data_IF_504673970090
#
_entry.id   IF_504673970090
#
_cell.length_a   1.000
_cell.length_b   1.000
_cell.length_c   1.000
_cell.angle_alpha   90.00
_cell.angle_beta   90.00
_cell.angle_gamma   90.00
#
_symmetry.space_group_name_H-M   'P 1'
#
loop_
_entity.id
_entity.type
_entity.pdbx_description
1 polymer ?
#
# COMPACT_ATOMS: atom_id res chain seq x y z
N UNK A 1 3.96 -23.57 34.25
CA UNK A 1 5.20 -22.38 33.74
C UNK A 1 5.72 -22.74 32.74
N UNK A 2 4.95 -21.92 31.17
CA UNK A 2 5.19 -22.11 30.25
C UNK A 2 5.50 -20.95 30.10
N UNK A 3 7.19 -20.32 29.56
CA UNK A 3 7.38 -19.16 28.95
C UNK A 3 7.21 -18.98 27.76
N UNK A 4 6.00 -18.05 27.29
CA UNK A 4 5.52 -17.70 26.57
C UNK A 4 6.92 -16.18 25.76
N UNK A 5 7.43 -16.79 24.41
CA UNK A 5 8.12 -16.21 23.80
C UNK A 5 7.31 -14.92 23.30
N UNK A 6 8.20 -13.48 23.49
CA UNK A 6 8.00 -12.37 23.31
C UNK A 6 8.32 -12.21 21.54
N UNK A 7 7.89 -12.45 21.03
CA UNK A 7 8.12 -11.99 19.60
C UNK A 7 8.28 -10.42 19.64
N UNK A 8 10.19 -9.93 20.02
CA UNK A 8 10.59 -8.60 19.80
C UNK A 8 10.24 -8.35 18.14
N UNK A 9 9.54 -7.17 17.61
CA UNK A 9 10.02 -6.62 16.72
C UNK A 9 11.62 -6.40 16.26
N UNK A 10 12.40 -7.52 15.31
CA UNK A 10 13.46 -6.75 14.76
C UNK A 10 13.49 -5.88 13.82
N UNK A 11 14.54 -4.93 14.01
CA UNK A 11 14.37 -4.27 12.72
C UNK A 11 14.59 -4.94 11.72
N UNK A 12 13.99 -4.94 10.38
CA UNK A 12 14.18 -5.53 9.29
C UNK A 12 15.77 -5.17 8.58
N UNK A 13 16.72 -6.12 8.47
CA UNK A 13 17.79 -6.15 8.03
C UNK A 13 17.21 -5.77 6.69
N UNK A 14 17.96 -4.59 5.42
CA UNK A 14 17.59 -4.14 4.70
C UNK A 14 17.40 -4.65 3.61
N UNK A 15 16.79 -5.41 2.77
CA UNK A 15 16.85 -6.17 1.88
C UNK A 15 18.28 -5.72 0.83
N UNK A 16 18.75 -6.42 0.36
CA UNK A 16 20.21 -5.60 -0.53
C UNK A 16 19.17 -5.13 -1.60
N UNK A 17 19.41 -4.29 -2.32
CA UNK A 17 18.78 -4.16 -4.13
C UNK A 17 19.68 -5.23 -4.75
N UNK A 18 20.73 -6.11 -4.54
CA UNK A 18 21.14 -7.19 -5.38
C UNK A 18 20.36 -8.18 -4.81
N UNK A 19 19.36 -8.19 -4.10
CA UNK A 19 18.27 -9.48 -3.83
C UNK A 19 17.05 -9.48 -4.32
N UNK A 20 17.04 -8.23 -4.56
CA UNK A 20 15.65 -8.02 -5.61
C UNK A 20 15.70 -9.21 -6.76
N UNK A 21 14.66 -9.93 -7.02
CA UNK A 21 14.70 -11.20 -7.87
C UNK A 21 15.47 -10.01 -9.08
N UNK A 22 16.57 -10.94 -9.74
CA UNK A 22 17.32 -10.68 -10.73
C UNK A 22 16.29 -12.17 -11.44
N UNK A 23 15.50 -12.09 -12.68
CA UNK A 23 15.26 -12.71 -13.63
C UNK A 23 14.58 -14.22 -13.17
N UNK A 24 13.53 -14.53 -13.32
CA UNK A 24 13.22 -15.90 -12.75
C UNK A 24 13.83 -17.07 -14.13
N UNK A 25 14.88 -17.23 -14.22
CA UNK A 25 14.96 -18.21 -15.37
C UNK A 25 13.71 -19.37 -15.65
N UNK A 26 13.28 -18.78 -16.99
CA UNK A 26 12.11 -19.47 -17.33
C UNK A 26 11.96 -21.04 -17.04
N UNK A 27 11.20 -21.44 -16.70
CA UNK A 27 10.99 -23.03 -16.64
C UNK A 27 10.23 -22.93 -18.01
N UNK A 28 10.88 -23.74 -18.79
CA UNK A 28 10.82 -23.95 -20.45
C UNK A 28 9.24 -24.86 -20.42
N UNK A 29 8.85 -23.43 -20.88
CA UNK A 29 7.63 -23.21 -21.27
C UNK A 29 8.01 -22.10 -22.42
N UNK A 30 7.04 -22.67 -23.80
CA UNK A 30 7.01 -21.53 -24.81
C UNK A 30 5.72 -21.10 -24.12
N UNK A 31 6.53 -19.43 -24.70
CA UNK A 31 5.29 -18.50 -24.01
C UNK A 31 3.67 -18.44 -24.89
N UNK A 32 2.43 -18.59 -24.18
CA UNK A 32 1.34 -18.17 -24.87
C UNK A 32 1.20 -16.99 -25.63
N UNK A 33 1.32 -17.37 -26.82
CA UNK A 33 1.20 -15.76 -27.22
C UNK A 33 -0.27 -15.02 -26.74
N UNK A 34 0.18 -13.50 -26.48
CA UNK A 34 -0.57 -12.50 -26.01
C UNK A 34 -1.96 -12.75 -26.60
N UNK A 35 -2.91 -12.90 -26.25
CA UNK A 35 -4.32 -12.68 -26.74
C UNK A 35 -4.49 -11.05 -26.62
N UNK A 36 -5.19 -10.94 -28.26
CA UNK A 36 -5.16 -9.38 -28.71
C UNK A 36 -5.76 -8.69 -28.32
N UNK A 37 -6.64 -8.65 -26.73
CA UNK A 37 -7.45 -8.07 -26.59
C UNK A 37 -7.15 -8.31 -24.76
N UNK A 38 -6.09 -8.30 -24.50
CA UNK A 38 -5.57 -8.26 -22.48
C UNK A 38 -4.87 -7.00 -22.71
N UNK A 39 -5.37 -6.29 -22.01
CA UNK A 39 -4.82 -5.19 -21.48
C UNK A 39 -3.04 -5.23 -21.14
N UNK A 40 -2.06 -4.11 -21.02
CA UNK A 40 -0.88 -3.86 -20.70
C UNK A 40 -0.90 -3.66 -19.21
N UNK A 41 0.27 -4.52 -18.36
CA UNK A 41 0.45 -3.62 -17.15
C UNK A 41 0.21 -2.16 -17.10
N UNK A 42 0.65 -1.40 -18.04
CA UNK A 42 0.74 -0.24 -17.87
C UNK A 42 -0.78 0.45 -17.86
N UNK A 43 -1.73 -0.28 -18.65
CA UNK A 43 -3.04 0.42 -18.57
C UNK A 43 -3.48 -0.17 -17.49
N UNK A 44 -3.19 -1.05 -16.35
CA UNK A 44 -3.86 -1.20 -15.18
C UNK A 44 -3.52 -1.05 -13.73
N UNK A 45 -2.46 0.19 -14.25
CA UNK A 45 -1.18 0.66 -12.94
C UNK A 45 -1.27 2.13 -13.27
N UNK A 46 -1.82 2.86 -12.01
CA UNK A 46 -1.61 4.27 -11.65
C UNK A 46 0.27 4.96 -12.30
N UNK A 47 1.46 3.77 -11.96
CA UNK A 47 2.09 4.69 -12.64
C UNK A 47 2.36 4.69 -14.31
N UNK A 48 1.90 4.07 -14.79
CA UNK A 48 1.44 3.48 -16.43
C UNK A 48 2.69 2.92 -16.77
N UNK A 49 3.29 1.95 -16.26
CA UNK A 49 4.41 1.38 -16.98
C UNK A 49 4.25 -0.21 -16.83
N UNK A 50 4.74 -1.27 -17.55
CA UNK A 50 4.53 -2.59 -17.42
C UNK A 50 3.94 -3.02 -18.88
N UNK A 51 4.86 -4.03 -19.34
CA UNK A 51 4.73 -4.85 -20.86
C UNK A 51 3.16 -5.76 -20.39
N UNK A 52 3.09 -6.76 -22.00
CA UNK A 52 1.87 -7.42 -21.98
C UNK A 52 1.45 -8.14 -20.76
N UNK A 53 0.69 -8.91 -20.84
CA UNK A 53 0.15 -9.73 -19.54
C UNK A 53 0.03 -11.30 -20.33
N UNK A 54 0.30 -12.33 -20.05
CA UNK A 54 -0.23 -14.07 -20.46
C UNK A 54 -1.74 -13.94 -20.65
N UNK A 55 -2.54 -13.62 -19.67
CA UNK A 55 -4.21 -13.52 -19.69
C UNK A 55 -4.59 -12.63 -18.87
N UNK A 56 -6.21 -11.89 -19.21
CA UNK A 56 -6.77 -11.39 -18.05
C UNK A 56 -7.91 -12.09 -17.84
N UNK A 57 -8.64 -11.76 -16.58
CA UNK A 57 -9.78 -12.13 -16.02
C UNK A 57 -10.10 -11.02 -15.42
N UNK A 58 -11.35 -10.33 -15.83
CA UNK A 58 -12.36 -9.97 -15.29
C UNK A 58 -13.53 -10.42 -14.35
N UNK A 59 -13.74 -10.48 -13.09
CA UNK A 59 -14.93 -11.23 -12.29
C UNK A 59 -15.57 -10.54 -12.03
N UNK A 60 -17.01 -10.86 -12.04
CA UNK A 60 -18.10 -10.04 -11.31
C UNK A 60 -18.93 -10.61 -10.09
N UNK A 61 -18.15 -11.64 -9.70
CA UNK A 61 -19.08 -12.79 -8.84
C UNK A 61 -17.61 -13.28 -7.96
N UNK A 62 -17.81 -13.76 -6.63
CA UNK A 62 -16.97 -14.18 -6.04
C UNK A 62 -16.60 -16.01 -6.41
N UNK A 63 -17.08 -16.08 -6.83
CA UNK A 63 -16.98 -17.62 -7.47
C UNK A 63 -16.29 -17.22 -8.71
N UNK A 64 -16.51 -17.29 -9.50
CA UNK A 64 -15.47 -16.62 -10.70
C UNK A 64 -14.27 -16.10 -9.95
N UNK A 65 -14.02 -15.07 -9.06
CA UNK A 65 -12.51 -14.48 -8.54
C UNK A 65 -12.25 -16.31 -7.57
N UNK A 66 -12.55 -16.63 -7.26
CA UNK A 66 -12.13 -17.82 -6.25
C UNK A 66 -11.69 -18.76 -7.42
N UNK A 67 -12.78 -19.61 -8.30
CA UNK A 67 -12.16 -19.82 -9.48
C UNK A 67 -11.34 -20.15 -10.64
N UNK A 68 -11.13 -18.73 -10.65
CA UNK A 68 -10.02 -18.51 -11.66
C UNK A 68 -8.60 -18.52 -10.66
N UNK A 69 -8.53 -17.95 -9.62
CA UNK A 69 -7.09 -18.31 -8.54
C UNK A 69 -6.59 -19.75 -8.91
N UNK A 70 -8.16 -20.54 -8.24
CA UNK A 70 -8.04 -22.14 -7.90
C UNK A 70 -6.98 -22.55 -9.76
N UNK A 71 -7.82 -22.00 -10.86
CA UNK A 71 -7.26 -22.81 -11.83
C UNK A 71 -5.75 -22.43 -12.46
N UNK A 72 -5.64 -21.05 -11.93
CA UNK A 72 -3.86 -20.72 -12.04
C UNK A 72 -3.57 -21.37 -11.35
N UNK A 73 -3.43 -21.77 -9.80
CA UNK A 73 -2.92 -22.55 -8.48
C UNK A 73 -3.02 -24.26 -9.43
N UNK A 74 -3.76 -24.47 -9.88
CA UNK A 74 -4.19 -25.91 -10.32
C UNK A 74 -2.86 -26.46 -11.05
N UNK A 75 -2.76 -24.86 -12.76
CA UNK A 75 -1.84 -25.03 -13.21
C UNK A 75 -0.35 -24.77 -13.46
N UNK A 76 -0.08 -24.20 -12.44
CA UNK A 76 0.90 -23.76 -11.59
C UNK A 76 1.59 -22.77 -12.50
N UNK A 77 0.14 -21.79 -12.75
CA UNK A 77 0.65 -20.48 -13.76
C UNK A 77 0.63 -18.96 -12.60
N UNK A 78 1.64 -18.60 -13.12
CA UNK A 78 1.99 -17.04 -11.79
C UNK A 78 0.62 -16.19 -12.40
N UNK A 79 -0.17 -15.85 -10.66
CA UNK A 79 -1.09 -15.39 -10.59
C UNK A 79 -0.99 -13.91 -9.95
N UNK A 80 -1.12 -12.72 -10.49
CA UNK A 80 -1.54 -11.31 -10.36
C UNK A 80 -3.08 -11.27 -9.80
N UNK A 81 -3.18 -10.86 -8.52
CA UNK A 81 -4.86 -10.31 -8.59
C UNK A 81 -4.65 -9.23 -8.06
N UNK A 82 -4.99 -8.17 -9.10
CA UNK A 82 -4.65 -6.69 -8.95
C UNK A 82 -6.01 -6.15 -9.19
N UNK A 83 -5.88 -4.84 -8.15
CA UNK A 83 -6.90 -3.66 -7.72
C UNK A 83 -6.77 -2.63 -8.32
N UNK A 84 -6.82 -1.59 -7.75
CA UNK A 84 -6.65 -0.27 -8.78
C UNK A 84 -5.27 -0.01 -9.03
N UNK A 85 -4.36 -1.28 -9.00
CA UNK A 85 -2.54 -0.90 -9.64
C UNK A 85 -2.08 0.29 -9.11
N UNK A 86 -2.39 0.57 -7.60
CA UNK A 86 -1.34 1.89 -7.18
C UNK A 86 -0.62 1.51 -6.51
N UNK A 87 0.26 0.28 -6.21
CA UNK A 87 1.33 0.52 -5.33
C UNK A 87 1.63 -1.15 -6.17
N UNK A 88 2.26 -1.10 -7.62
CA UNK A 88 2.94 -1.73 -8.45
C UNK A 88 3.88 -1.73 -9.29
N UNK A 89 4.85 -1.45 -9.30
CA UNK A 89 6.32 -1.82 -10.03
C UNK A 89 6.07 -2.75 -11.29
N UNK A 90 5.44 -2.43 -12.54
CA UNK A 90 5.82 -3.80 -13.28
C UNK A 90 6.25 -3.57 -14.35
N UNK A 91 7.20 -4.68 -14.44
CA UNK A 91 8.69 -4.81 -15.28
C UNK A 91 8.16 -4.77 -17.40
N UNK A 92 9.21 -4.03 -18.18
CA UNK A 92 8.52 -3.72 -19.53
C UNK A 92 8.29 -4.89 -20.36
N UNK A 93 9.12 -5.99 -19.72
CA UNK A 93 9.02 -7.77 -20.59
C UNK A 93 7.17 -8.21 -20.20
N UNK A 94 6.23 -7.37 -18.95
CA UNK A 94 5.31 -7.87 -18.78
C UNK A 94 5.04 -8.72 -17.68
N UNK A 95 4.11 -9.56 -17.68
CA UNK A 95 3.49 -10.33 -16.59
C UNK A 95 3.21 -11.92 -17.17
N UNK A 96 4.00 -13.06 -17.53
CA UNK A 96 3.69 -14.50 -18.12
C UNK A 96 2.95 -15.50 -17.19
N UNK A 97 1.89 -14.66 -16.84
CA UNK A 97 0.73 -15.22 -15.95
C UNK A 97 -0.20 -14.72 -16.08
N UNK A 98 -1.63 -15.15 -15.21
CA UNK A 98 -2.63 -14.71 -15.48
C UNK A 98 -2.93 -13.60 -14.16
N UNK A 99 -3.79 -12.41 -14.76
CA UNK A 99 -3.79 -11.18 -13.93
C UNK A 99 -5.58 -11.31 -13.38
N UNK A 100 -6.01 -11.20 -12.74
CA UNK A 100 -7.27 -11.48 -11.77
C UNK A 100 -7.86 -10.11 -11.39
N UNK A 101 -8.74 -9.24 -12.13
CA UNK A 101 -9.58 -8.44 -11.83
C UNK A 101 -10.54 -8.78 -11.05
N UNK A 102 -10.75 -8.23 -9.55
CA UNK A 102 -12.04 -8.51 -9.46
C UNK A 102 -13.03 -7.27 -9.26
N UNK A 103 -13.88 -6.93 -10.02
CA UNK A 103 -14.92 -5.55 -11.08
C UNK A 103 -16.41 -5.84 -9.91
N UNK A 104 -16.22 -6.16 -8.53
CA UNK A 104 -17.49 -6.42 -7.54
C UNK A 104 -17.08 -5.10 -6.75
N UNK A 105 -18.51 -4.34 -6.53
CA UNK A 105 -18.07 -2.60 -5.76
C UNK A 105 -19.13 -2.99 -4.78
N UNK A 106 -19.16 -4.15 -4.28
CA UNK A 106 -20.81 -4.15 -3.29
C UNK A 106 -20.32 -3.04 -2.16
N UNK A 107 -20.87 -2.55 -1.20
CA UNK A 107 -20.97 -2.03 0.16
C UNK A 107 -22.10 -2.26 0.71
N UNK A 108 -22.19 -3.13 1.59
CA UNK A 108 -23.51 -3.73 2.73
C UNK A 108 -23.40 -2.94 3.67
N UNK A 109 -24.01 -2.21 4.43
CA UNK A 109 -24.49 -2.55 5.80
C UNK A 109 -24.84 -3.31 6.47
N UNK A 110 -24.13 -4.03 7.48
CA UNK A 110 -24.59 -5.29 7.96
C UNK A 110 -25.30 -4.83 9.56
N UNK A 111 -24.87 -4.41 9.88
CA UNK A 111 -25.80 -3.61 11.27
C UNK A 111 -25.70 -2.07 11.37
N UNK A 112 -26.58 -1.50 12.31
CA UNK A 112 -26.86 -0.04 12.28
C UNK A 112 -27.13 -0.09 13.48
N UNK A 113 -26.09 0.10 14.95
CA UNK A 113 -26.97 -0.28 16.16
C UNK A 113 -26.12 1.08 16.71
N UNK A 114 -26.92 1.65 17.32
CA UNK A 114 -26.58 3.08 18.33
C UNK A 114 -25.76 2.80 19.48
N UNK A 115 -25.79 2.00 20.01
CA UNK A 115 -25.37 1.41 21.71
C UNK A 115 -23.68 0.56 20.68
N UNK A 116 -24.16 -0.59 19.92
CA UNK A 116 -22.59 -1.79 19.10
C UNK A 116 -22.11 -0.91 18.06
N UNK A 117 -22.29 0.30 17.56
CA UNK A 117 -21.55 0.63 16.32
C UNK A 117 -22.18 0.45 14.74
N UNK A 118 -21.25 1.06 13.87
CA UNK A 118 -21.83 0.83 12.80
C UNK A 118 -20.88 -0.17 12.04
N UNK A 119 -21.41 -1.11 11.40
CA UNK A 119 -20.87 -2.33 10.79
C UNK A 119 -21.22 -2.36 9.10
N UNK A 120 -19.74 -2.44 8.59
CA UNK A 120 -19.81 -2.37 6.53
C UNK A 120 -18.93 -3.16 6.60
N UNK A 121 -19.74 -3.83 5.32
CA UNK A 121 -18.56 -5.08 4.51
C UNK A 121 -18.61 -4.10 3.18
N UNK A 122 -17.92 -4.40 2.58
CA UNK A 122 -17.43 -4.40 1.24
C UNK A 122 -16.84 -5.23 0.50
N UNK A 123 -17.05 -5.01 -0.87
CA UNK A 123 -16.28 -6.32 -1.60
C UNK A 123 -14.78 -6.29 -1.95
N UNK A 124 -13.83 -6.69 -2.78
CA UNK A 124 -12.53 -6.22 -2.78
C UNK A 124 -12.28 -5.37 -4.15
N UNK A 125 -13.12 -5.51 -5.23
CA UNK A 125 -12.87 -4.84 -5.79
C UNK A 125 -13.92 -3.46 -5.78
N UNK A 126 -14.66 -2.94 -4.64
CA UNK A 126 -14.73 -1.98 -4.58
C UNK A 126 -13.66 -0.63 -4.30
N UNK A 127 -13.96 0.55 -4.59
CA UNK A 127 -12.98 1.80 -5.01
C UNK A 127 -13.28 2.24 -3.39
N UNK A 128 -11.79 2.04 -3.20
CA UNK A 128 -11.63 2.33 -1.97
C UNK A 128 -12.16 4.18 -1.98
N UNK A 129 -12.22 4.79 -2.37
CA UNK A 129 -12.32 6.33 -2.10
C UNK A 129 -14.00 6.62 -2.55
N UNK A 130 -14.83 5.72 -3.15
CA UNK A 130 -16.34 5.49 -2.97
C UNK A 130 -16.60 5.18 -1.69
N UNK A 131 -15.99 3.79 -1.62
CA UNK A 131 -16.52 3.44 0.13
C UNK A 131 -16.22 4.70 1.00
N UNK A 132 -15.17 5.73 1.10
CA UNK A 132 -14.78 6.57 2.32
C UNK A 132 -15.78 7.95 2.08
N UNK A 133 -16.69 7.97 0.45
CA UNK A 133 -17.04 9.16 0.13
C UNK A 133 -18.31 8.50 1.25
N UNK A 134 -19.08 7.43 0.73
CA UNK A 134 -20.04 6.80 0.97
C UNK A 134 -20.17 7.01 2.75
N UNK A 135 -19.14 6.80 3.45
CA UNK A 135 -19.04 6.19 4.70
C UNK A 135 -19.16 7.56 5.04
N UNK A 136 -18.65 8.93 4.67
CA UNK A 136 -18.67 10.36 5.18
C UNK A 136 -20.29 10.60 5.33
N UNK A 137 -20.62 10.43 4.00
CA UNK A 137 -22.43 10.99 3.85
C UNK A 137 -23.09 10.34 4.67
N UNK A 138 -22.74 8.97 4.77
CA UNK A 138 -23.91 8.68 6.05
C UNK A 138 -23.36 8.15 7.23
N UNK A 139 -22.57 9.42 7.65
CA UNK A 139 -21.90 9.23 9.00
C UNK A 139 -21.15 8.62 9.92
N UNK A 140 -20.50 7.38 8.75
CA UNK A 140 -19.59 6.52 9.34
C UNK A 140 -18.69 7.15 9.88
N UNK A 141 -18.36 7.11 11.28
CA UNK A 141 -16.86 7.64 11.57
C UNK A 141 -15.20 7.27 11.37
N UNK A 142 -14.11 8.05 10.94
CA UNK A 142 -13.11 7.65 10.88
C UNK A 142 -12.37 7.78 9.69
N UNK A 143 -13.19 7.41 8.86
CA UNK A 143 -12.77 7.25 7.17
C UNK A 143 -11.99 8.39 6.59
N UNK A 144 -12.66 9.68 7.10
CA UNK A 144 -12.46 10.85 6.32
C UNK A 144 -10.82 11.22 6.22
N UNK A 145 -10.01 11.20 7.04
CA UNK A 145 -8.64 11.40 6.55
C UNK A 145 -7.86 10.34 5.57
N UNK A 146 -8.47 9.39 5.22
CA UNK A 146 -8.40 7.82 4.15
C UNK A 146 -8.60 8.65 2.75
N UNK A 147 -9.47 9.34 2.89
CA UNK A 147 -9.94 10.28 1.41
C UNK A 147 -8.83 10.34 0.32
N UNK A 148 -9.35 10.23 -1.18
CA UNK A 148 -8.51 10.37 -2.22
C UNK A 148 -7.46 9.08 -2.36
N UNK A 149 -7.07 8.41 -1.26
CA UNK A 149 -6.27 7.60 -1.59
C UNK A 149 -6.58 6.21 -2.58
N UNK A 150 -5.86 5.90 -3.89
CA UNK A 150 -6.45 5.23 -4.89
C UNK A 150 -6.47 3.88 -4.74
N UNK A 151 -6.77 2.89 -5.34
CA UNK A 151 -7.02 1.33 -5.49
C UNK A 151 -8.27 0.85 -4.31
N UNK A 152 -8.60 -0.15 -4.12
CA UNK A 152 -9.45 -0.63 -3.51
C UNK A 152 -9.72 -1.46 -2.68
N UNK A 153 -10.91 -1.57 -1.81
CA UNK A 153 -10.89 -2.12 -0.66
C UNK A 153 -10.29 -3.46 -0.31
N UNK A 154 -10.27 -4.33 -1.54
CA UNK A 154 -9.07 -5.81 -1.14
C UNK A 154 -7.86 -5.49 -0.33
N UNK A 155 -7.50 -4.48 -1.84
CA UNK A 155 -5.69 -4.21 -1.55
C UNK A 155 -5.42 -3.37 0.08
N UNK A 156 -6.46 -2.15 0.52
CA UNK A 156 -6.26 -1.92 1.54
C UNK A 156 -5.55 -2.18 2.54
N UNK A 157 -6.17 -2.96 3.05
CA UNK A 157 -5.30 -4.33 4.47
C UNK A 157 -3.84 -4.53 4.29
N UNK A 158 -3.42 -5.59 2.98
CA UNK A 158 -2.44 -5.88 2.67
C UNK A 158 -1.68 -5.34 2.84
N UNK A 159 -1.97 -3.04 2.51
CA UNK A 159 -0.71 -3.02 2.55
C UNK A 159 -0.84 -1.51 4.04
N UNK A 160 -1.65 -1.94 4.53
CA UNK A 160 -2.30 -1.15 5.85
C UNK A 160 -2.10 0.24 5.19
N UNK A 161 -2.84 0.69 4.20
CA UNK A 161 -3.01 2.20 4.10
C UNK A 161 -3.25 3.20 4.99
N UNK A 162 -2.76 4.31 5.00
CA UNK A 162 -2.93 5.22 5.88
C UNK A 162 -2.14 6.52 5.28
N UNK A 163 -3.20 7.63 5.72
CA UNK A 163 -2.71 8.89 5.54
C UNK A 163 -3.14 9.80 6.74
N UNK A 164 -2.38 11.49 6.92
CA UNK A 164 -3.09 12.32 7.98
C UNK A 164 -3.17 11.67 9.35
N UNK A 165 -2.11 10.79 9.49
CA UNK A 165 -2.26 10.27 10.82
C UNK A 165 -3.53 9.27 11.27
N UNK A 166 -3.98 8.34 10.21
CA UNK A 166 -4.90 7.49 10.24
C UNK A 166 -4.24 6.55 9.62
N UNK A 167 -4.65 5.31 9.89
CA UNK A 167 -4.93 4.01 9.05
C UNK A 167 -5.68 2.92 8.83
N UNK A 168 -5.98 2.28 7.96
CA UNK A 168 -7.52 1.52 7.70
C UNK A 168 -7.19 0.39 8.99
N UNK A 169 -6.36 -0.07 9.67
CA UNK A 169 -6.44 -1.06 11.09
C UNK A 169 -6.75 -0.03 11.93
N UNK A 170 -7.61 0.79 11.70
CA UNK A 170 -8.53 1.51 13.31
C UNK A 170 -9.80 1.41 13.13
N UNK A 171 -9.88 1.47 11.37
CA UNK A 171 -11.38 0.63 11.38
C UNK A 171 -12.06 -0.38 10.77
N UNK A 172 -10.70 -1.16 10.78
CA UNK A 172 -11.02 -2.98 10.17
C UNK A 172 -11.32 -3.90 11.21
N UNK A 173 -12.36 -4.46 10.82
CA UNK A 173 -12.65 -5.62 11.76
C UNK A 173 -11.77 -7.05 11.59
N UNK A 174 -12.47 -7.20 10.41
CA UNK A 174 -11.62 -8.55 9.76
C UNK A 174 -11.80 -8.44 7.92
N UNK A 175 -10.75 -9.39 7.71
CA UNK A 175 -11.07 -9.76 6.25
C UNK A 175 -11.97 -11.04 5.96
N UNK A 176 -12.92 -10.91 5.14
CA UNK A 176 -12.66 -13.02 4.48
C UNK A 176 -11.85 -12.56 2.78
N UNK A 177 -11.18 -14.16 2.98
CA UNK A 177 -10.47 -13.91 2.59
C UNK A 177 -10.22 -15.68 1.71
N UNK A 178 -9.70 -15.56 0.48
CA UNK A 178 -10.00 -17.31 -0.13
C UNK A 178 -8.11 -17.77 0.28
N UNK A 179 -7.78 -18.54 1.30
CA UNK A 179 -6.58 -19.05 1.47
C UNK A 179 -6.45 -20.37 0.45
N UNK A 180 -5.00 -19.71 -0.41
CA UNK A 180 -4.90 -20.64 -1.66
C UNK A 180 -3.93 -21.70 -0.83
N UNK A 181 -3.02 -22.11 0.07
CA UNK A 181 -2.83 -23.19 1.00
C UNK A 181 -3.79 -24.12 1.20
N UNK A 182 -5.09 -23.34 1.81
CA UNK A 182 -5.81 -24.56 2.62
C UNK A 182 -7.12 -24.54 1.44
N UNK A 183 -6.99 -24.01 0.64
CA UNK A 183 -8.11 -24.33 -0.95
C UNK A 183 -9.21 -24.11 -0.17
N UNK A 184 -9.72 -22.79 1.15
CA UNK A 184 -11.00 -22.70 1.58
C UNK A 184 -11.25 -21.54 1.92
N UNK A 185 -12.28 -20.53 1.71
CA UNK A 185 -12.46 -19.58 2.23
C UNK A 185 -12.43 -19.41 3.98
N UNK A 186 -11.81 -17.94 4.12
CA UNK A 186 -10.98 -18.38 5.89
C UNK A 186 -11.84 -16.29 6.55
N UNK A 187 -12.27 -16.07 7.65
CA UNK A 187 -11.97 -15.03 7.78
C UNK A 187 -11.56 -15.24 8.61
N UNK A 188 -10.30 -13.58 8.72
CA UNK A 188 -9.07 -13.52 9.17
C UNK A 188 -9.26 -12.13 10.05
N UNK A 189 -9.80 -12.01 11.39
CA UNK A 189 -9.72 -11.41 12.47
C UNK A 189 -8.61 -9.90 12.19
N UNK A 190 -9.02 -8.96 12.56
CA UNK A 190 -8.09 -8.18 12.79
C UNK A 190 -6.46 -8.16 13.38
N UNK A 191 -6.88 -8.90 14.48
CA UNK A 191 -5.75 -9.51 15.10
C UNK A 191 -4.61 -10.44 14.73
N UNK A 192 -4.88 -10.99 13.78
CA UNK A 192 -4.31 -12.35 13.16
C UNK A 192 -3.68 -11.24 11.64
N UNK A 193 -3.70 -10.17 10.81
CA UNK A 193 -3.75 -9.69 9.85
C UNK A 193 -2.16 -9.00 10.86
N UNK A 194 -2.08 -8.47 11.67
CA UNK A 194 -1.07 -8.20 12.22
C UNK A 194 -0.19 -7.13 11.59
N UNK A 195 -1.03 -6.25 11.15
CA UNK A 195 -1.19 -4.70 10.72
C UNK A 195 -0.16 -4.03 11.46
N UNK A 196 0.90 -3.30 10.78
CA UNK A 196 1.79 -2.61 11.04
C UNK A 196 1.81 -1.58 9.95
N UNK A 197 3.05 -0.46 10.36
CA UNK A 197 3.37 0.52 9.13
C UNK A 197 4.12 -0.27 8.03
N UNK A 198 2.95 -0.06 6.92
CA UNK A 198 2.60 -0.70 5.60
C UNK A 198 3.31 -1.99 5.67
N UNK A 199 2.68 -2.80 6.62
CA UNK A 199 3.26 -4.15 6.67
C UNK A 199 1.52 -4.61 7.03
N UNK A 200 1.62 -6.39 6.43
CA UNK A 200 0.67 -7.48 7.03
C UNK A 200 0.79 -8.55 6.95
N UNK A 201 0.05 -9.05 7.62
CA UNK A 201 0.29 -10.62 7.22
C UNK A 201 -0.06 -11.60 6.10
N UNK A 202 -0.93 -10.46 4.83
CA UNK A 202 -1.28 -10.42 3.96
C UNK A 202 -0.30 -10.27 2.65
N UNK A 203 0.65 -9.25 3.20
CA UNK A 203 1.64 -9.11 2.36
C UNK A 203 3.21 -9.39 2.70
N UNK A 204 3.55 -9.98 3.84
CA UNK A 204 4.53 -11.04 4.26
C UNK A 204 4.49 -12.33 3.62
N UNK A 205 2.92 -13.06 3.13
CA UNK A 205 2.94 -13.81 2.71
C UNK A 205 3.66 -14.11 0.96
N UNK A 206 3.55 -12.86 0.84
CA UNK A 206 4.60 -12.26 -0.49
C UNK A 206 5.84 -13.01 -0.54
N UNK A 207 6.65 -12.85 0.03
CA UNK A 207 7.89 -13.24 0.01
C UNK A 207 8.51 -14.23 1.76
N UNK A 208 7.83 -14.23 3.14
CA UNK A 208 8.21 -14.80 3.88
C UNK A 208 7.60 -16.18 3.99
N UNK A 209 8.11 -17.37 3.64
CA UNK A 209 7.36 -18.71 4.03
C UNK A 209 6.84 -19.34 5.24
N UNK A 210 7.36 -19.16 6.27
CA UNK A 210 6.81 -19.25 7.49
C UNK A 210 5.10 -19.00 7.25
N UNK A 211 4.91 -17.49 6.87
CA UNK A 211 3.42 -17.09 6.66
C UNK A 211 2.68 -17.44 5.42
N UNK A 212 3.67 -17.65 4.84
CA UNK A 212 3.11 -18.65 3.28
C UNK A 212 2.81 -19.68 3.78
N UNK A 213 2.97 -20.87 4.65
CA UNK A 213 2.86 -22.02 4.52
C UNK A 213 3.64 -23.05 4.24
N UNK A 214 4.55 -22.74 4.49
CA UNK A 214 6.55 -23.24 3.92
C UNK A 214 6.57 -22.76 2.78
N UNK A 215 5.93 -21.72 1.74
CA UNK A 215 5.91 -20.99 0.36
C UNK A 215 6.06 -19.93 0.28
N UNK A 216 6.98 -19.03 -0.58
CA UNK A 216 6.75 -17.66 -1.00
C UNK A 216 5.44 -17.58 -2.08
N UNK A 217 4.53 -16.56 -2.00
CA UNK A 217 3.31 -16.47 -3.15
C UNK A 217 3.40 -15.39 -4.13
N UNK A 218 4.46 -14.61 -3.71
CA UNK A 218 4.52 -13.34 -4.84
C UNK A 218 4.29 -13.27 -6.60
N UNK A 219 3.56 -12.52 -7.06
CA UNK A 219 2.92 -11.56 -6.65
C UNK A 219 1.64 -11.43 -5.95
N UNK A 220 0.47 -11.67 -6.09
CA UNK A 220 -0.35 -12.48 -4.90
C UNK A 220 0.13 -13.42 -3.97
N UNK A 221 -0.33 -12.71 -2.85
CA UNK A 221 -0.35 -13.42 -1.08
C UNK A 221 -1.36 -14.87 -1.24
N UNK A 222 -0.57 -15.50 0.11
CA UNK A 222 -1.32 -16.85 0.33
C UNK A 222 -2.50 -16.60 0.12
N UNK A 223 -3.53 -15.45 1.02
CA UNK A 223 -4.61 -15.03 1.31
C UNK A 223 -5.30 -13.90 -0.19
N UNK A 224 -6.28 -14.33 -0.73
CA UNK A 224 -6.61 -13.51 -1.91
C UNK A 224 -7.72 -12.89 -1.11
N UNK A 225 -7.99 -11.65 -0.59
CA UNK A 225 -9.39 -10.73 -0.20
C UNK A 225 -10.03 -10.66 -0.73
N UNK A 226 -11.51 -11.12 -0.28
CA UNK A 226 -12.80 -11.53 -1.40
C UNK A 226 -13.65 -10.10 -0.51
N UNK A 227 -13.39 -9.61 0.91
CA UNK A 227 -14.65 -8.50 0.96
C UNK A 227 -13.62 -8.05 2.08
N UNK A 228 -13.68 -6.76 2.51
CA UNK A 228 -13.44 -6.09 4.32
C UNK A 228 -14.59 -6.31 4.38
N UNK A 229 -14.46 -6.03 6.23
CA UNK A 229 -15.43 -5.75 7.70
C UNK A 229 -14.96 -4.45 7.86
N UNK A 230 -15.77 -3.50 8.44
CA UNK A 230 -15.05 -2.74 8.89
C UNK A 230 -16.18 -2.33 10.58
N UNK A 231 -15.89 -1.94 11.30
CA UNK A 231 -16.53 -1.77 12.42
C UNK A 231 -16.14 -0.15 12.90
N UNK A 232 -17.20 0.64 12.98
CA UNK A 232 -16.52 2.22 13.17
C UNK A 232 -17.86 2.52 13.96
N UNK A 233 -17.52 4.28 14.29
CA UNK A 233 -18.98 4.75 15.36
C UNK A 233 -19.58 5.28 14.39
N UNK A 234 -20.97 5.57 14.49
CA UNK A 234 -21.79 6.79 13.68
C UNK A 234 -21.56 7.84 14.22
N UNK A 235 -20.99 8.81 13.50
CA UNK A 235 -20.49 10.17 13.76
C UNK A 235 -20.29 11.18 12.37
N UNK A 236 -20.85 12.54 12.57
CA UNK A 236 -20.64 13.35 11.96
C UNK A 236 -19.27 13.93 12.22
N UNK A 237 -18.90 14.27 13.12
CA UNK A 237 -17.32 14.68 13.33
C UNK A 237 -16.44 13.08 13.01
N UNK A 238 -15.30 13.59 12.67
CA UNK A 238 -14.25 13.52 12.38
C UNK A 238 -13.73 12.26 14.03
N UNK A 239 -12.42 11.75 13.44
CA UNK A 239 -11.28 11.46 14.37
C UNK A 239 -10.60 12.51 14.78
N UNK A 240 -10.53 12.16 16.36
CA UNK A 240 -9.00 13.25 16.54
C UNK A 240 -7.94 13.87 15.25
N UNK A 241 -8.22 14.90 15.12
CA UNK A 241 -6.85 15.01 13.99
C UNK A 241 -5.52 15.05 14.25
N UNK A 242 -4.87 14.00 13.83
CA UNK A 242 -3.67 13.55 14.43
C UNK A 242 -2.62 13.79 13.53
N UNK A 243 -2.90 15.28 12.40
CA UNK A 243 -1.59 15.43 11.53
C UNK A 243 -1.66 17.02 11.47
N UNK A 244 -0.05 17.52 11.54
CA UNK A 244 -0.05 19.04 11.85
C UNK A 244 -0.66 19.45 10.85
N UNK A 245 0.18 18.98 9.21
CA UNK A 245 -0.81 19.80 8.36
C UNK A 245 -1.97 19.98 7.89
N UNK A 246 -3.32 18.70 8.38
CA UNK A 246 -4.29 19.40 8.26
C UNK A 246 -4.64 19.33 9.20
N UNK A 247 -4.41 19.78 10.62
CA UNK A 247 -4.60 20.53 11.79
C UNK A 247 -4.51 22.02 11.78
N UNK A 248 -3.74 22.42 10.62
CA UNK A 248 -3.25 23.74 9.87
C UNK A 248 -4.35 24.29 8.63
N UNK A 249 -4.38 23.38 7.43
CA UNK A 249 -5.36 23.36 6.60
C UNK A 249 -7.21 23.28 7.08
N UNK A 250 -7.20 23.11 8.55
CA UNK A 250 -8.47 23.06 8.95
C UNK A 250 -8.56 24.29 9.98
N UNK A 251 -7.38 24.85 10.17
CA UNK A 251 -7.41 26.25 11.18
C UNK A 251 -7.57 25.57 12.57
N UNK A 252 -7.72 24.25 13.12
CA UNK A 252 -7.33 23.77 14.62
C UNK A 252 -6.99 23.07 15.10
N UNK A 253 -6.56 22.87 16.44
CA UNK A 253 -5.57 22.13 17.14
C UNK A 253 -5.24 20.58 16.95
N UNK A 254 -4.31 20.69 17.32
CA UNK A 254 -4.23 18.66 17.06
C UNK A 254 -4.81 17.65 18.29
N UNK A 255 -5.45 16.98 18.13
CA UNK A 255 -6.96 16.70 18.69
C UNK A 255 -7.85 17.13 18.61
N UNK A 256 -8.13 18.36 17.97
CA UNK A 256 -9.87 18.82 17.25
C UNK A 256 -10.42 17.50 16.38
N UNK A 257 -11.74 17.41 16.65
CA UNK A 257 -12.76 16.55 15.99
C UNK A 257 -13.79 17.81 15.30
N UNK A 258 -13.48 17.75 13.93
CA UNK A 258 -14.17 18.55 12.83
C UNK A 258 -15.13 17.97 12.18
N UNK A 259 -16.29 18.44 11.39
CA UNK A 259 -16.96 17.91 10.63
C UNK A 259 -16.24 16.90 9.57
N UNK A 260 -16.76 15.63 9.07
CA UNK A 260 -15.82 14.74 8.66
C UNK A 260 -16.20 15.02 6.64
N UNK A 261 -17.12 16.05 6.31
CA UNK A 261 -16.90 16.51 5.32
C UNK A 261 -15.67 17.58 5.12
N UNK A 262 -15.28 18.47 5.82
CA UNK A 262 -14.59 19.72 5.93
C UNK A 262 -13.69 18.61 5.99
N UNK A 263 -13.01 17.76 6.68
CA UNK A 263 -11.69 17.04 6.65
C UNK A 263 -11.37 16.23 5.46
N UNK A 264 -12.75 15.64 4.59
CA UNK A 264 -12.38 15.21 3.42
C UNK A 264 -12.34 15.73 2.15
N UNK A 265 -13.03 17.30 2.32
CA UNK A 265 -12.56 18.30 1.88
C UNK A 265 -10.79 18.86 1.29
N UNK A 266 -10.74 19.14 2.89
CA UNK A 266 -9.44 19.67 3.28
C UNK A 266 -7.93 18.70 2.89
N UNK A 267 -8.21 17.20 3.06
CA UNK A 267 -7.58 16.37 2.77
C UNK A 267 -7.23 16.09 1.31
N UNK A 268 -8.47 16.48 0.41
CA UNK A 268 -8.16 16.10 -1.13
C UNK A 268 -7.40 16.82 -1.40
N UNK A 269 -7.80 18.19 -0.74
CA UNK A 269 -7.32 19.73 -1.62
C UNK A 269 -5.82 19.68 -1.13
N UNK A 270 -5.12 18.78 -0.15
CA UNK A 270 -3.61 18.49 0.38
C UNK A 270 -3.17 17.73 -0.33
N UNK A 271 -4.05 16.25 -0.62
CA UNK A 271 -3.78 15.28 -1.56
C UNK A 271 -3.23 15.50 -3.39
N UNK A 272 -4.87 16.85 -3.67
CA UNK A 272 -4.18 17.38 -5.20
C UNK A 272 -3.17 18.42 -5.26
N UNK A 273 -2.49 18.93 -4.35
CA UNK A 273 -1.65 19.62 -4.48
C UNK A 273 -0.13 19.16 -3.82
N UNK A 274 0.19 17.89 -3.74
CA UNK A 274 1.50 16.82 -3.90
C UNK A 274 0.81 15.74 -5.09
N UNK A 275 0.21 15.84 -5.93
CA UNK A 275 -0.11 15.28 -6.92
C UNK A 275 -0.22 13.62 -6.45
N UNK A 276 -1.28 13.28 -5.30
CA UNK A 276 -1.43 12.35 -4.34
C UNK A 276 -3.15 11.61 -5.11
N UNK A 277 -4.09 12.18 -5.93
CA UNK A 277 -4.91 12.01 -6.06
C UNK A 277 -4.94 12.20 -7.63
N UNK A 278 -5.41 10.95 -8.27
CA UNK A 278 -5.11 10.67 -9.61
C UNK A 278 -5.80 11.55 -10.13
N UNK A 279 -5.13 12.10 -11.73
CA UNK A 279 -5.63 12.56 -12.44
C UNK A 279 -5.39 12.20 -13.69
N UNK A 280 -5.83 11.74 -14.89
CA UNK A 280 -5.44 11.21 -16.13
C UNK A 280 -4.65 12.97 -17.25
N UNK A 281 -4.85 13.65 -16.98
CA UNK A 281 -4.22 15.33 -17.45
C UNK A 281 -2.86 15.30 -16.79
N UNK A 282 -2.78 14.80 -14.96
CA UNK A 282 -1.66 15.54 -14.24
C UNK A 282 -0.79 14.52 -14.23
N UNK A 283 0.42 14.35 -14.82
CA UNK A 283 1.50 13.42 -14.80
C UNK A 283 2.51 13.58 -13.22
N UNK A 284 2.14 14.58 -12.61
CA UNK A 284 3.10 14.18 -11.12
C UNK A 284 1.38 13.45 -10.72
N UNK A 285 0.70 12.94 -10.75
CA UNK A 285 -0.03 12.04 -10.48
C UNK A 285 0.02 10.29 -10.98
N UNK A 286 0.96 10.47 -12.11
CA UNK A 286 1.07 9.15 -12.55
C UNK A 286 2.41 8.17 -11.77
N UNK A 287 1.86 7.75 -10.82
CA UNK A 287 2.75 7.48 -9.69
C UNK A 287 2.47 6.04 -8.72
N UNK A 288 2.84 5.19 -7.94
CA UNK A 288 2.59 4.35 -7.14
C UNK A 288 2.47 4.83 -5.86
N UNK A 289 2.11 6.31 -5.77
CA UNK A 289 1.96 6.88 -4.68
C UNK A 289 3.68 7.25 -3.91
N UNK A 290 4.19 7.43 -2.62
CA UNK A 290 5.11 7.49 -2.22
C UNK A 290 5.89 6.58 -2.80
N UNK A 291 6.74 6.33 -2.90
CA UNK A 291 7.76 5.35 -3.59
C UNK A 291 8.39 4.52 -2.08
N UNK A 292 8.98 5.18 -1.29
CA UNK A 292 9.53 4.94 -0.31
C UNK A 292 9.14 4.83 1.00
N UNK A 293 9.03 3.73 1.86
CA UNK A 293 8.82 3.61 3.36
C UNK A 293 9.59 4.55 3.78
N UNK A 294 9.13 5.31 4.85
CA UNK A 294 10.15 5.63 5.99
C UNK A 294 10.84 4.97 6.86
N UNK A 295 11.98 5.18 7.06
CA UNK A 295 12.83 4.20 7.57
C UNK A 295 12.55 4.59 9.30
N UNK A 296 12.67 3.07 9.52
CA UNK A 296 12.82 2.82 11.05
C UNK A 296 14.44 2.69 11.37
N UNK A 297 15.17 3.25 11.99
CA UNK A 297 16.47 3.37 12.62
C UNK A 297 16.60 2.73 13.97
N UNK A 298 17.62 2.16 14.40
CA UNK A 298 18.07 1.91 15.51
C UNK A 298 18.30 3.58 16.17
N UNK A 299 18.42 3.88 17.63
CA UNK A 299 18.89 4.61 18.28
C UNK A 299 20.21 5.18 17.83
N UNK A 300 21.70 4.13 17.42
CA UNK A 300 22.38 5.22 17.13
C UNK A 300 22.70 4.99 15.52
N UNK A 301 22.30 4.69 15.10
CA UNK A 301 21.63 4.93 13.46
C UNK A 301 20.82 6.53 13.21
N UNK A 302 20.12 6.57 13.89
CA UNK A 302 18.93 7.64 14.16
C UNK A 302 19.84 8.93 14.47
N UNK A 303 21.20 8.86 15.86
CA UNK A 303 22.04 9.90 16.81
C UNK A 303 22.97 10.28 15.05
N UNK A 304 23.29 9.69 14.46
CA UNK A 304 24.42 10.07 13.44
C UNK A 304 23.59 10.59 12.36
N UNK A 305 22.09 10.95 11.96
CA UNK A 305 22.11 12.07 10.85
C UNK A 305 21.65 13.42 11.29
N UNK A 306 21.77 13.92 10.50
CA UNK A 306 21.86 15.42 10.81
C UNK A 306 20.88 15.72 12.00
N UNK A 307 21.37 16.92 12.77
CA UNK A 307 20.42 17.69 14.10
C UNK A 307 18.60 18.03 13.64
N UNK A 308 18.72 18.18 12.38
CA UNK A 308 17.70 18.68 11.95
C UNK A 308 16.82 17.90 11.02
N UNK A 309 17.34 16.43 11.04
CA UNK A 309 16.46 14.87 9.99
C UNK A 309 15.25 14.80 11.57
N UNK A 310 14.03 15.16 10.68
CA UNK A 310 12.97 14.55 11.23
C UNK A 310 12.99 13.54 12.42
N UNK A 311 12.86 12.93 13.78
CA UNK A 311 12.42 11.76 14.39
C UNK A 311 10.97 11.70 14.91
N UNK A 312 10.60 10.28 14.67
CA UNK A 312 9.45 9.94 15.57
C UNK A 312 9.29 8.85 16.03
N UNK A 313 8.51 8.58 16.95
CA UNK A 313 8.60 7.40 17.97
C UNK A 313 7.98 6.22 17.12
N UNK A 314 8.35 5.18 17.31
CA UNK A 314 7.82 4.27 16.26
C UNK A 314 6.82 3.44 17.46
N UNK A 315 5.49 3.09 16.88
CA UNK A 315 4.45 2.56 18.01
C UNK A 315 4.05 1.24 17.67
N UNK A 316 3.84 0.66 18.40
CA UNK A 316 3.99 -0.56 18.37
C UNK A 316 2.33 -1.06 18.38
N UNK A 317 2.00 -0.74 17.03
CA UNK A 317 0.43 -0.90 17.04
C UNK A 317 -0.59 -2.57 17.91
N UNK A 318 0.48 -3.23 17.49
CA UNK A 318 -0.08 -4.61 17.96
C UNK A 318 -0.32 -5.09 19.33
N UNK A 319 0.22 -3.92 20.17
CA UNK A 319 0.50 -3.79 21.60
C UNK A 319 -0.60 -2.83 21.61
N UNK A 320 -1.15 -2.15 21.27
CA UNK A 320 -2.21 -1.08 21.11
C UNK A 320 -3.93 -2.00 22.32
N UNK A 321 -3.81 -1.12 23.07
CA UNK A 321 -5.10 -1.74 24.04
C UNK A 321 -6.28 -0.92 24.31
N UNK A 322 -7.55 -1.19 23.94
CA UNK A 322 -8.50 -1.12 23.56
C UNK A 322 -8.92 0.46 24.57
N UNK A 323 -9.51 1.17 24.27
CA UNK A 323 -10.35 2.09 25.59
C UNK A 323 -8.59 3.48 26.13
N UNK A 324 -7.31 3.18 25.36
CA UNK A 324 -6.21 3.87 25.87
C UNK A 324 -5.78 4.65 25.13
N UNK A 325 -5.41 5.84 24.76
CA UNK A 325 -4.59 6.84 23.66
C UNK A 325 -3.40 6.47 23.67
N UNK A 326 -3.18 5.74 22.67
CA UNK A 326 -2.14 5.67 21.57
C UNK A 326 -1.51 4.22 21.63
N UNK A 327 -0.57 3.66 20.83
CA UNK A 327 0.03 2.44 20.92
C UNK A 327 1.65 2.33 21.60
N UNK A 328 1.74 1.55 22.49
CA UNK A 328 3.41 1.68 23.28
C UNK A 328 4.36 1.70 22.55
N UNK A 329 4.90 3.03 22.65
CA UNK A 329 6.47 3.05 21.74
C UNK A 329 7.49 1.55 21.99
N UNK A 330 8.14 2.01 21.15
CA UNK A 330 8.93 0.85 20.94
C UNK A 330 10.77 1.61 21.04
N UNK A 331 11.12 1.38 22.01
CA UNK A 331 12.11 1.23 22.41
C UNK A 331 13.53 1.36 21.56
N UNK A 332 14.24 2.39 21.60
CA UNK A 332 15.52 1.98 20.90
C UNK A 332 14.99 1.68 19.30
N UNK A 333 13.79 2.48 18.94
CA UNK A 333 13.79 2.40 17.39
C UNK A 333 13.34 3.80 17.61
N UNK A 334 13.36 4.52 16.45
CA UNK A 334 13.26 5.73 15.50
C UNK A 334 12.64 5.70 14.21
N UNK A 335 11.40 6.64 13.87
CA UNK A 335 11.54 6.44 12.15
C UNK A 335 11.68 8.23 11.94
N UNK A 336 12.59 8.23 11.08
CA UNK A 336 12.74 9.06 9.85
C UNK A 336 12.05 9.37 8.84
N UNK A 337 12.12 10.46 8.23
CA UNK A 337 11.06 10.84 7.02
C UNK A 337 12.09 10.45 5.67
N UNK A 338 12.31 9.72 4.89
CA UNK A 338 12.30 9.24 3.34
C UNK A 338 12.44 10.57 2.79
N UNK A 339 11.26 11.51 3.11
CA UNK A 339 11.11 12.46 1.80
C UNK A 339 12.09 14.02 2.30
N UNK A 340 12.92 13.81 3.74
CA UNK A 340 13.53 14.92 4.15
C UNK A 340 15.13 13.93 3.83
N UNK A 341 15.64 13.08 3.97
CA UNK A 341 16.66 11.96 3.28
C UNK A 341 16.69 12.05 1.77
N UNK A 342 16.11 12.29 1.00
CA UNK A 342 15.78 11.98 -0.62
C UNK A 342 16.08 13.62 -0.46
N UNK A 343 15.37 14.78 -0.34
CA UNK A 343 15.81 15.90 -0.40
C UNK A 343 17.10 16.74 -0.44
N UNK A 344 17.23 16.31 1.00
CA UNK A 344 18.85 17.09 1.57
C UNK A 344 19.89 15.70 1.08
N UNK A 345 19.52 14.35 0.31
CA UNK A 345 21.08 14.00 -0.47
C UNK A 345 20.62 14.35 -2.29
N UNK A 346 19.98 15.63 -2.04
CA UNK A 346 20.49 16.46 -3.57
C UNK A 346 19.25 16.09 -4.82
N UNK A 347 17.97 14.99 -4.15
CA UNK A 347 17.50 14.70 -4.91
C UNK A 347 16.09 15.52 -4.79
N UNK A 348 16.33 16.75 -5.69
CA UNK A 348 14.72 17.91 -5.50
C UNK A 348 13.67 17.30 -6.10
N UNK A 349 12.36 18.06 -5.87
CA UNK A 349 11.44 17.78 -6.86
C UNK A 349 11.83 18.09 -8.34
N UNK A 350 10.84 17.21 -9.07
CA UNK A 350 11.39 17.41 -10.29
C UNK A 350 13.11 16.75 -11.00
N UNK A 351 13.39 15.97 -10.03
CA UNK A 351 14.91 15.36 -10.07
C UNK A 351 14.87 14.50 -11.62
N UNK A 352 15.29 14.15 -12.19
CA UNK A 352 15.78 13.29 -13.07
C UNK A 352 17.37 12.57 -13.46
N UNK A 353 17.36 11.00 -13.62
CA UNK A 353 18.66 10.64 -14.04
C UNK A 353 19.47 11.51 -14.83
N UNK A 354 20.47 12.41 -15.06
CA UNK A 354 21.24 12.83 -15.67
C UNK A 354 21.71 11.98 -16.71
N UNK A 355 21.75 11.98 -18.22
CA UNK A 355 21.75 10.97 -19.09
C UNK A 355 20.88 10.16 -19.56
N UNK A 356 19.80 10.01 -18.53
CA UNK A 356 18.27 9.18 -18.95
C UNK A 356 17.49 10.08 -19.85
N UNK A 357 16.87 9.01 -20.26
CA UNK A 357 15.58 9.59 -21.32
C UNK A 357 14.78 10.62 -20.68
N UNK A 358 14.48 11.05 -19.56
CA UNK A 358 14.00 12.14 -19.24
C UNK A 358 12.46 11.67 -18.71
N UNK A 359 11.94 10.83 -18.78
CA UNK A 359 10.95 9.71 -19.14
C UNK A 359 10.01 9.69 -17.56
N UNK A 360 11.33 9.71 -16.88
CA UNK A 360 10.78 9.55 -15.56
C UNK A 360 11.52 10.51 -14.41
N UNK A 361 10.98 10.98 -13.60
CA UNK A 361 11.51 12.16 -12.80
C UNK A 361 10.99 12.04 -11.30
N UNK A 362 11.07 12.67 -10.85
CA UNK A 362 10.28 12.93 -9.16
C UNK A 362 9.16 13.88 -9.38
N UNK A 363 8.59 13.73 -8.65
CA UNK A 363 7.20 14.75 -8.79
C UNK A 363 7.55 16.29 -8.64
N UNK A 364 7.05 17.04 -9.29
CA UNK A 364 6.93 18.39 -9.09
C UNK A 364 6.48 19.12 -8.10
N UNK A 365 5.80 17.84 -7.57
CA UNK A 365 5.01 18.28 -6.24
C UNK A 365 5.19 17.77 -5.08
N UNK A 366 5.91 16.40 -4.88
CA UNK A 366 6.24 15.86 -4.18
C UNK A 366 7.38 14.42 -4.04
N UNK A 367 8.31 14.98 -3.46
CA UNK A 367 9.53 14.20 -3.75
C UNK A 367 9.95 12.96 -3.25
N UNK A 368 8.76 11.93 -2.68
CA UNK A 368 8.56 10.29 -2.67
C UNK A 368 7.62 10.06 -3.81
N UNK A 369 7.04 10.64 -4.46
CA UNK A 369 6.68 9.86 -5.70
C UNK A 369 7.49 10.06 -6.71
N UNK A 370 7.89 9.16 -7.70
CA UNK A 370 8.65 8.35 -8.90
C UNK A 370 7.60 8.77 -9.82
N UNK A 371 7.41 9.17 -10.73
CA UNK A 371 6.83 9.60 -11.74
C UNK A 371 6.74 9.44 -13.39
N UNK A 372 6.44 9.12 -14.23
CA UNK A 372 6.39 8.87 -15.33
C UNK A 372 5.37 10.09 -15.87
N UNK A 373 6.32 10.33 -16.87
CA UNK A 373 6.08 11.73 -17.55
C UNK A 373 5.62 11.67 -18.53
N UNK A 374 4.73 10.91 -19.32
CA UNK A 374 4.68 10.61 -20.21
C UNK A 374 5.68 9.56 -21.24
N UNK A 375 5.18 8.05 -21.58
CA UNK A 375 6.00 6.96 -22.06
C UNK A 375 7.20 6.48 -21.79
N UNK A 376 7.84 6.99 -20.20
CA UNK A 376 8.46 6.19 -19.36
C UNK A 376 8.59 4.51 -19.25
N UNK A 377 9.47 4.02 -19.40
CA UNK A 377 9.35 2.68 -19.19
C UNK A 377 9.73 2.14 -17.50
N UNK A 378 9.23 1.12 -17.20
CA UNK A 378 9.64 0.60 -16.04
C UNK A 378 11.61 0.48 -15.93
N UNK A 379 11.68 0.45 -16.34
CA UNK A 379 13.46 0.62 -16.53
C UNK A 379 14.15 2.01 -16.26
N UNK A 380 13.24 2.65 -17.16
CA UNK A 380 13.55 4.46 -16.69
C UNK A 380 13.00 4.73 -15.06
N UNK A 381 12.22 4.12 -14.52
CA UNK A 381 11.68 4.33 -13.10
C UNK A 381 12.96 3.44 -12.06
N UNK A 382 13.25 2.60 -12.47
CA UNK A 382 14.21 1.79 -11.58
C UNK A 382 15.15 2.28 -11.45
N UNK A 383 15.97 2.99 -12.86
CA UNK A 383 16.97 3.69 -13.49
C UNK A 383 17.28 4.96 -11.74
N UNK A 384 15.91 5.30 -11.93
CA UNK A 384 15.20 6.64 -10.65
C UNK A 384 15.35 6.11 -9.44
N UNK A 385 15.14 5.13 -9.04
CA UNK A 385 14.57 4.26 -7.97
C UNK A 385 16.60 4.13 -7.46
N UNK A 386 16.99 3.34 -8.45
CA UNK A 386 18.41 3.13 -7.93
C UNK A 386 19.45 4.20 -7.62
N UNK A 387 19.32 5.38 -8.31
CA UNK A 387 19.98 6.96 -8.33
C UNK A 387 19.59 7.15 -6.88
N UNK A 388 18.40 7.43 -6.98
CA UNK A 388 18.01 7.78 -5.27
C UNK A 388 18.65 7.07 -4.07
N UNK A 389 18.16 5.59 -4.17
CA UNK A 389 18.85 4.72 -3.14
C UNK A 389 20.21 5.07 -2.57
N UNK A 390 21.02 5.18 -3.60
CA UNK A 390 22.41 4.92 -4.07
C UNK A 390 23.11 6.44 -3.15
N UNK A 391 22.35 7.26 -3.92
CA UNK A 391 22.61 8.57 -3.21
C UNK A 391 22.17 8.91 -2.34
N UNK A 392 21.05 8.80 -1.03
CA UNK A 392 20.87 8.55 -0.14
C UNK A 392 21.76 7.60 1.27
N UNK A 393 21.87 6.93 0.90
CA UNK A 393 22.84 5.49 1.18
C UNK A 393 24.13 6.26 1.36
N UNK A 394 24.64 6.23 0.14
CA UNK A 394 26.11 7.44 0.24
C UNK A 394 26.42 8.49 1.21
N UNK A 395 24.97 9.45 1.30
CA UNK A 395 24.87 10.38 1.74
C UNK A 395 24.67 10.21 3.42
N UNK A 396 23.83 9.74 3.71
CA UNK A 396 23.67 9.01 5.15
C UNK A 396 23.68 7.61 5.95
N UNK A 397 24.09 6.60 5.21
CA UNK A 397 24.42 5.24 5.64
C UNK A 397 22.82 4.78 5.51
N UNK A 398 21.93 5.08 4.75
CA UNK A 398 20.27 4.44 5.39
C UNK A 398 20.17 4.25 4.03
N UNK A 399 19.19 2.82 3.47
CA UNK A 399 18.87 2.18 2.69
C UNK A 399 17.41 2.52 2.87
N UNK A 400 17.24 3.00 1.57
CA UNK A 400 15.58 3.17 1.26
C UNK A 400 14.83 2.17 0.64
N UNK A 401 13.59 1.39 1.07
CA UNK A 401 12.83 0.78 0.95
C UNK A 401 11.70 0.73 0.30
N UNK A 402 12.21 0.24 -1.55
CA UNK A 402 10.59 0.42 -1.96
C UNK A 402 9.48 -0.12 -1.53
N UNK A 403 8.06 0.80 -1.60
CA UNK A 403 6.84 0.44 -1.07
C UNK A 403 5.89 -0.47 -1.98
N UNK A 404 6.03 -0.14 -3.40
CA UNK A 404 5.46 -0.92 -4.40
C UNK A 404 5.66 -2.57 -4.73
N UNK A 405 5.18 -3.32 -4.97
CA UNK A 405 5.67 -4.75 -5.22
C UNK A 405 5.52 -4.68 -6.76
N UNK A 406 6.62 -5.57 -6.68
CA UNK A 406 7.89 -6.05 -8.14
C UNK A 406 6.97 -6.86 -8.98
N UNK A 407 6.40 -6.55 -10.39
CA UNK A 407 5.79 -7.51 -10.82
C UNK A 407 6.49 -7.55 -12.25
N UNK A 408 6.86 -9.04 -12.79
CA UNK A 408 7.22 -9.55 -14.13
C UNK A 408 8.67 -9.42 -14.31
N UNK A 409 9.71 -9.56 -12.74
CA UNK A 409 10.89 -9.15 -12.89
C UNK A 409 11.89 -10.80 -12.48
#
# INVERSE_FOLDING_TARGET
MSQSASGAVSPREPVDPADWPASVEALGRTPGTPTATAPALAELTTLRVGGPVGDYVETTSEAGLIDAVRQADADSVPLLVIGGGSNILAADAGFEGVVVRDARAEVDLVTDDPCGGVQVTATAGATWDDLVRQAVASHWGGFAALSGIPGTVGAAPVQNIGAYGAEVAELLASVRAWDRAAGRTVHIPLSELRLTYRDSALKRSLTDPDVGAGRTWGPTGRWVVLSATFHVRQASLSAPIAYSQLAAALDVDMGARVDAREVREAVLALRRSKGMVLDAADHDTWSAGSFFTNPILTSPEAAALPEDAPRFPVADRARAVAGTRGAPVVDGLVKTSAAWLIDHAGFPKGFSVSGGSGRASLSTKHVLALTNRGGATAADVVALRDAIVEGVRERYGVVLVPEPVAVGW
#
